data_IF_795011150982
#
_entry.id   IF_795011150982
#
_cell.length_a   1.000
_cell.length_b   1.000
_cell.length_c   1.000
_cell.angle_alpha   90.00
_cell.angle_beta   90.00
_cell.angle_gamma   90.00
#
_symmetry.space_group_name_H-M   'P 1'
#
loop_
_entity.id
_entity.type
_entity.pdbx_description
1 polymer ?
#
# COMPACT_ATOMS: atom_id res chain seq x y z
N UNK A 1 7.91 19.46 3.42
CA UNK A 1 7.83 18.18 2.37
C UNK A 1 6.72 17.98 3.02
N UNK A 2 5.48 17.72 2.00
CA UNK A 2 4.04 17.55 2.62
C UNK A 2 3.79 16.02 3.52
N UNK A 3 4.67 15.03 3.19
CA UNK A 3 4.33 13.34 4.06
C UNK A 3 5.91 13.39 4.72
N UNK A 4 6.62 13.79 4.63
CA UNK A 4 7.92 13.69 5.32
C UNK A 4 9.06 12.69 4.67
N UNK A 5 8.70 12.55 3.33
CA UNK A 5 9.62 12.57 2.10
C UNK A 5 11.54 13.43 2.38
N UNK A 6 11.99 12.88 1.79
CA UNK A 6 13.28 13.70 2.29
C UNK A 6 14.14 14.71 0.86
N UNK A 7 12.73 14.28 -0.56
CA UNK A 7 13.18 14.78 -1.79
C UNK A 7 11.65 15.20 -2.65
N UNK A 8 11.25 16.35 -2.72
CA UNK A 8 10.43 16.55 -3.73
C UNK A 8 10.74 16.62 -5.23
N UNK A 9 9.92 16.07 -5.62
CA UNK A 9 9.74 15.48 -7.22
C UNK A 9 9.02 16.16 -7.85
N UNK A 10 8.15 16.52 -8.94
CA UNK A 10 7.41 17.21 -9.99
C UNK A 10 6.26 16.14 -9.68
N UNK A 11 6.24 14.87 -9.69
CA UNK A 11 5.23 14.35 -9.60
C UNK A 11 4.91 14.03 -7.85
N UNK A 12 5.48 14.67 -7.14
CA UNK A 12 5.06 14.59 -5.78
C UNK A 12 4.33 16.45 -5.31
N UNK A 13 4.66 16.58 -6.07
CA UNK A 13 3.94 18.11 -6.23
C UNK A 13 2.51 18.31 -6.84
N UNK A 14 2.68 17.39 -7.96
CA UNK A 14 1.22 17.13 -8.97
C UNK A 14 0.37 16.56 -7.98
N UNK A 15 0.67 15.43 -7.28
CA UNK A 15 -0.31 14.97 -6.04
C UNK A 15 -0.57 16.00 -5.30
N UNK A 16 0.50 16.31 -4.25
CA UNK A 16 -0.15 17.49 -3.25
C UNK A 16 -0.63 18.42 -3.93
N UNK A 17 -0.83 18.78 -5.55
CA UNK A 17 -1.82 19.83 -5.97
C UNK A 17 -3.15 19.52 -5.43
N UNK A 18 -2.95 18.12 -6.44
CA UNK A 18 -4.23 17.20 -6.49
C UNK A 18 -4.82 17.30 -5.36
N UNK A 19 -4.22 16.59 -4.04
CA UNK A 19 -4.89 16.18 -3.19
C UNK A 19 -5.36 17.93 -2.16
N UNK A 20 -4.88 18.76 -2.32
CA UNK A 20 -5.46 20.40 -1.74
C UNK A 20 -7.02 20.58 -2.48
N UNK A 21 -6.99 20.47 -3.99
CA UNK A 21 -7.82 20.95 -5.17
C UNK A 21 -9.25 20.06 -4.84
N UNK A 22 -8.72 18.88 -4.35
CA UNK A 22 -9.62 18.06 -3.90
C UNK A 22 -10.58 17.51 -2.57
N UNK A 23 -9.34 18.75 -1.95
CA UNK A 23 -9.91 18.20 -0.16
C UNK A 23 -9.45 16.73 0.07
N UNK A 24 -8.63 16.07 -0.28
CA UNK A 24 -7.55 15.10 0.35
C UNK A 24 -7.27 15.13 1.39
N UNK A 25 -6.82 14.04 2.07
CA UNK A 25 -6.24 14.11 3.24
C UNK A 25 -4.83 13.17 2.97
N UNK A 26 -3.58 13.46 3.03
CA UNK A 26 -2.25 12.51 2.86
C UNK A 26 -1.94 12.08 4.25
N UNK A 27 -1.87 10.93 4.34
CA UNK A 27 -1.46 10.23 5.45
C UNK A 27 0.15 9.31 5.50
N UNK A 28 1.03 9.89 6.21
CA UNK A 28 2.58 9.22 6.44
C UNK A 28 2.50 8.05 7.41
N UNK A 29 3.30 7.72 7.31
CA UNK A 29 4.29 6.88 8.97
C UNK A 29 5.30 8.16 9.15
N UNK A 30 5.80 8.08 10.76
CA UNK A 30 7.00 8.66 10.87
C UNK A 30 7.73 8.02 10.55
N UNK A 31 8.13 7.00 10.78
CA UNK A 31 8.88 6.34 9.94
C UNK A 31 9.48 5.97 8.38
N UNK A 32 10.87 5.62 7.97
CA UNK A 32 10.46 5.48 6.94
C UNK A 32 10.17 4.06 5.86
N UNK A 33 9.66 4.24 4.81
CA UNK A 33 8.52 2.67 4.14
C UNK A 33 9.79 2.72 3.07
N UNK A 34 10.99 2.97 2.66
CA UNK A 34 11.75 2.82 1.39
C UNK A 34 13.23 3.06 2.64
N UNK A 35 14.33 1.74 1.83
CA UNK A 35 15.87 1.82 2.57
C UNK A 35 16.34 1.28 1.31
N UNK A 36 16.32 1.96 0.30
CA UNK A 36 17.77 1.58 -0.75
C UNK A 36 19.31 2.90 -0.89
N UNK A 37 20.00 1.54 -0.31
CA UNK A 37 21.33 2.35 -0.50
C UNK A 37 21.50 3.32 0.91
N UNK A 38 20.73 3.26 2.50
CA UNK A 38 21.35 3.67 3.11
C UNK A 38 20.64 5.31 3.67
N UNK A 39 20.09 5.39 2.29
CA UNK A 39 19.30 6.22 2.66
C UNK A 39 17.17 6.40 2.62
N UNK A 40 17.04 6.05 4.09
CA UNK A 40 15.76 5.85 4.35
C UNK A 40 14.49 7.31 3.84
N UNK A 41 13.89 6.86 3.28
CA UNK A 41 12.87 7.54 2.70
C UNK A 41 11.11 7.08 3.38
N UNK A 42 10.64 8.46 2.66
CA UNK A 42 8.53 8.05 2.82
C UNK A 42 8.48 8.13 1.57
N UNK A 43 8.04 7.03 0.91
CA UNK A 43 7.71 7.12 -0.67
C UNK A 43 6.22 6.57 -0.46
N UNK A 44 5.62 5.15 0.25
CA UNK A 44 4.47 4.69 0.38
C UNK A 44 4.21 5.39 1.36
N UNK A 45 2.44 6.00 0.67
CA UNK A 45 1.94 7.03 1.89
C UNK A 45 0.69 6.49 1.48
N UNK A 46 -0.78 6.97 2.30
CA UNK A 46 -2.25 6.37 1.83
C UNK A 46 -3.04 8.08 2.24
N UNK A 47 -4.32 7.71 0.52
CA UNK A 47 -4.89 8.99 0.87
C UNK A 47 -6.41 8.68 1.23
N UNK A 48 -6.69 9.77 1.78
CA UNK A 48 -8.28 9.90 2.33
C UNK A 48 -9.11 11.07 1.87
N UNK A 49 -10.76 10.36 1.63
CA UNK A 49 -11.49 11.90 1.78
C UNK A 49 -12.72 11.69 2.66
N UNK A 50 -13.14 12.65 3.19
CA UNK A 50 -14.24 12.60 4.23
C UNK A 50 -14.35 11.07 5.20
N UNK A 51 -12.63 11.37 5.74
CA UNK A 51 -12.54 9.93 6.41
C UNK A 51 -13.02 10.33 8.61
N UNK A 52 -13.61 10.03 8.79
CA UNK A 52 -14.52 10.26 9.96
C UNK A 52 -14.18 9.47 10.70
N UNK A 53 -13.02 8.50 10.85
CA UNK A 53 -12.75 8.05 11.59
C UNK A 53 -11.04 7.98 12.06
N UNK A 54 -10.69 8.08 13.52
CA UNK A 54 -9.22 8.10 13.61
C UNK A 54 -8.62 7.30 12.99
N UNK A 55 -7.27 7.47 12.63
CA UNK A 55 -6.37 6.72 11.61
C UNK A 55 -5.24 7.08 12.80
N UNK A 56 -4.41 5.56 12.58
CA UNK A 56 -3.27 5.60 13.24
C UNK A 56 -2.15 4.97 12.22
N UNK A 57 -1.15 5.80 11.37
CA UNK A 57 -0.45 5.15 10.44
C UNK A 57 0.90 4.78 11.04
N UNK A 58 1.46 3.36 10.41
CA UNK A 58 3.07 3.23 11.35
C UNK A 58 3.74 2.44 9.84
N UNK A 59 5.06 2.34 9.96
CA UNK A 59 5.67 1.09 9.02
C UNK A 59 5.79 -0.03 9.72
N UNK A 60 6.18 -0.86 9.37
CA UNK A 60 6.71 -2.10 9.66
C UNK A 60 7.86 -2.86 9.44
N UNK A 61 9.22 -3.16 9.54
CA UNK A 61 10.16 -4.10 9.63
C UNK A 61 9.86 -5.62 8.91
N UNK A 62 8.72 -6.28 8.69
CA UNK A 62 8.22 -7.48 8.82
C UNK A 62 9.02 -7.92 7.32
N UNK A 63 9.33 -7.29 6.64
CA UNK A 63 10.05 -8.24 4.49
C UNK A 63 11.24 -7.90 4.60
N UNK A 64 11.98 -9.09 3.21
CA UNK A 64 13.12 -8.86 3.01
C UNK A 64 13.24 -7.92 1.70
N UNK A 65 12.45 -7.12 1.49
CA UNK A 65 12.57 -5.93 0.23
C UNK A 65 12.67 -4.78 1.11
N UNK A 66 13.45 -3.70 0.21
CA UNK A 66 14.11 -2.42 0.50
C UNK A 66 12.62 -2.07 1.09
N UNK A 67 11.24 -2.42 0.70
CA UNK A 67 10.20 -1.52 1.33
C UNK A 67 9.69 -2.05 2.83
N UNK A 68 9.34 -1.37 3.26
CA UNK A 68 8.76 -1.53 4.90
C UNK A 68 7.11 -1.56 4.44
N UNK A 69 6.18 -2.21 4.69
CA UNK A 69 4.50 -2.01 4.79
C UNK A 69 4.17 -1.05 5.30
N UNK A 70 3.78 0.02 5.08
CA UNK A 70 2.69 0.58 5.80
C UNK A 70 1.12 -0.03 6.85
N UNK A 71 1.18 0.06 7.65
CA UNK A 71 -0.07 -0.66 9.29
C UNK A 71 -0.85 1.15 8.95
N UNK A 72 -2.26 0.46 8.46
CA UNK A 72 -2.75 1.51 8.62
C UNK A 72 -4.25 0.66 9.60
N UNK A 73 -4.05 1.46 11.10
CA UNK A 73 -4.85 1.23 11.41
C UNK A 73 -6.02 2.10 12.15
N UNK A 74 -7.72 2.01 11.58
CA UNK A 74 -8.59 2.69 11.70
C UNK A 74 -9.45 2.06 12.86
N UNK A 75 -9.53 3.47 13.59
CA UNK A 75 -10.14 3.31 15.54
C UNK A 75 -11.47 3.79 15.22
N UNK A 76 -12.50 2.93 15.36
CA UNK A 76 -14.11 3.17 15.08
C UNK A 76 -14.02 3.95 16.80
N UNK A 77 -14.18 4.47 16.74
CA UNK A 77 -14.95 5.44 17.94
C UNK A 77 -17.10 5.50 17.43
N UNK A 78 -17.24 4.09 18.22
CA UNK A 78 -18.28 3.93 17.99
C UNK A 78 -19.43 4.80 18.95
N UNK A 79 -19.42 5.93 18.69
CA UNK A 79 -20.20 6.75 18.64
C UNK A 79 -21.64 6.82 18.25
N UNK A 80 -22.40 5.77 18.50
CA UNK A 80 -23.58 5.76 18.40
C UNK A 80 -23.77 4.65 16.54
N UNK A 81 -24.40 3.73 16.16
CA UNK A 81 -24.16 3.05 14.97
C UNK A 81 -26.05 3.38 14.74
N UNK A 82 -26.17 4.38 13.94
CA UNK A 82 -27.43 4.31 13.32
C UNK A 82 -27.49 3.58 11.89
N UNK A 83 -27.62 2.37 12.06
CA UNK A 83 -27.36 1.70 10.54
C UNK A 83 -25.99 1.21 10.16
N UNK A 84 -25.32 0.05 10.24
CA UNK A 84 -24.41 -0.54 9.67
C UNK A 84 -24.65 -0.42 7.77
N UNK A 85 -23.24 0.19 7.68
CA UNK A 85 -23.70 0.36 5.39
C UNK A 85 -23.33 -1.11 5.51
N UNK A 86 -23.81 -1.95 5.19
CA UNK A 86 -23.47 -2.88 4.56
C UNK A 86 -23.09 -2.67 2.74
N UNK A 87 -21.52 -2.30 2.61
CA UNK A 87 -21.73 -2.28 1.52
C UNK A 87 -20.83 -4.01 1.30
N UNK A 88 -21.43 -4.54 1.11
CA UNK A 88 -20.87 -5.95 0.36
C UNK A 88 -19.93 -5.09 -0.86
N UNK A 89 -18.89 -5.46 -1.22
CA UNK A 89 -18.00 -4.96 -1.91
C UNK A 89 -17.87 -6.75 -2.63
N UNK A 90 -18.35 -6.67 -3.77
CA UNK A 90 -18.55 -7.83 -4.74
C UNK A 90 -16.66 -7.90 -5.14
N UNK A 91 -16.30 -8.40 -5.21
CA UNK A 91 -14.93 -8.74 -5.44
C UNK A 91 -14.42 -9.14 -6.97
N UNK A 92 -15.73 -10.56 -7.28
CA UNK A 92 -15.54 -10.75 -8.78
C UNK A 92 -16.04 -9.83 -9.85
N UNK A 93 -17.12 -8.52 -9.46
CA UNK A 93 -17.57 -7.76 -10.16
C UNK A 93 -16.40 -6.54 -10.35
N UNK A 94 -15.50 -6.05 -9.02
CA UNK A 94 -14.56 -5.32 -9.16
C UNK A 94 -13.79 -6.05 -10.24
N UNK A 95 -13.30 -7.08 -9.80
CA UNK A 95 -12.07 -8.77 -10.89
C UNK A 95 -12.30 -8.09 -12.26
N UNK A 96 -13.76 -7.96 -12.57
CA UNK A 96 -14.20 -7.87 -14.00
C UNK A 96 -13.96 -6.66 -14.44
N UNK A 97 -14.20 -5.33 -13.44
CA UNK A 97 -14.47 -3.96 -13.96
C UNK A 97 -12.18 -3.81 -14.01
N UNK A 98 -11.65 -4.49 -13.21
CA UNK A 98 -10.32 -4.31 -13.37
C UNK A 98 -9.29 -4.45 -14.81
N UNK A 99 -10.16 -6.00 -14.92
CA UNK A 99 -9.55 -6.71 -16.36
C UNK A 99 -10.26 -5.95 -17.74
N UNK A 100 -11.27 -5.04 -17.64
CA UNK A 100 -11.59 -3.99 -18.42
C UNK A 100 -11.18 -2.96 -18.52
N UNK A 101 -10.66 -2.57 -17.76
CA UNK A 101 -9.61 -1.52 -17.67
C UNK A 101 -8.53 -1.30 -18.58
N UNK A 102 -8.67 -0.66 -20.00
CA UNK A 102 -7.28 -1.05 -20.64
C UNK A 102 -6.22 -0.01 -20.06
N UNK A 103 -5.37 -0.40 -19.04
CA UNK A 103 -4.59 1.14 -18.49
C UNK A 103 -3.59 1.66 -19.57
N UNK A 104 -3.77 3.16 -20.18
CA UNK A 104 -2.91 3.70 -21.18
C UNK A 104 -1.74 3.67 -20.54
N UNK A 105 -0.63 3.16 -21.76
CA UNK A 105 0.61 3.17 -21.90
C UNK A 105 1.23 2.11 -21.06
N UNK A 106 0.90 1.10 -20.65
CA UNK A 106 1.62 -0.35 -20.42
C UNK A 106 2.41 -0.78 -21.28
N UNK A 107 3.49 -0.72 -21.57
CA UNK A 107 4.57 -1.38 -22.09
C UNK A 107 5.36 -2.14 -21.03
N UNK A 108 4.12 -3.62 -20.52
CA UNK A 108 4.74 -4.60 -19.39
C UNK A 108 5.09 -5.44 -20.58
N UNK A 109 6.04 -5.73 -20.58
CA UNK A 109 6.69 -7.03 -21.48
C UNK A 109 6.40 -8.25 -20.06
N UNK A 110 5.60 -9.45 -20.19
CA UNK A 110 5.03 -10.31 -19.22
C UNK A 110 6.65 -11.47 -19.61
N UNK A 111 6.78 -10.87 -18.53
CA UNK A 111 8.12 -12.34 -17.89
C UNK A 111 7.17 -13.45 -17.42
N UNK A 112 6.68 -13.93 -18.32
CA UNK A 112 6.56 -15.43 -18.01
C UNK A 112 7.38 -16.11 -17.14
N UNK A 113 7.81 -16.24 -15.95
CA UNK A 113 8.15 -16.90 -15.15
C UNK A 113 7.91 -18.34 -15.21
N UNK A 114 8.37 -19.39 -15.63
CA UNK A 114 7.52 -21.11 -15.37
C UNK A 114 8.06 -20.89 -14.21
N UNK A 115 6.85 -21.88 -13.28
CA UNK A 115 6.71 -22.53 -11.66
C UNK A 115 7.81 -23.60 -12.05
N UNK A 116 9.04 -23.19 -10.95
CA UNK A 116 9.71 -24.51 -11.10
C UNK A 116 9.08 -25.85 -10.15
N UNK A 117 9.38 -26.84 -10.96
CA UNK A 117 8.91 -28.53 -10.58
C UNK A 117 9.01 -28.78 -8.70
N UNK A 118 7.80 -28.82 -8.33
CA UNK A 118 7.81 -29.70 -7.12
C UNK A 118 9.00 -30.41 -6.50
N UNK A 119 10.05 -29.98 -5.59
CA UNK A 119 11.05 -30.73 -5.22
C UNK A 119 10.67 -31.42 -4.09
N UNK A 120 10.95 -32.75 -4.03
CA UNK A 120 10.25 -33.30 -2.55
C UNK A 120 11.23 -33.26 -1.26
N UNK A 121 11.25 -32.39 -0.59
CA UNK A 121 11.95 -32.79 0.75
C UNK A 121 12.44 -33.92 1.47
N UNK A 122 13.51 -34.71 1.15
CA UNK A 122 13.55 -35.96 2.34
C UNK A 122 13.98 -34.53 3.21
N UNK A 123 14.12 -35.67 4.39
CA UNK A 123 14.50 -35.29 5.64
C UNK A 123 16.11 -35.87 6.09
N UNK A 124 16.54 -34.90 6.13
CA UNK A 124 17.66 -36.11 7.05
C UNK A 124 18.10 -35.89 8.27
N UNK A 125 17.70 -36.92 9.22
CA UNK A 125 17.72 -36.77 10.26
C UNK A 125 19.71 -37.27 10.69
N UNK A 126 20.50 -36.38 11.53
CA UNK A 126 21.48 -36.60 12.25
C UNK A 126 21.39 -38.09 12.86
N UNK A 127 22.36 -39.19 12.79
CA UNK A 127 22.73 -40.06 13.44
C UNK A 127 24.32 -39.71 14.09
N UNK A 128 23.87 -40.02 15.59
CA UNK A 128 25.08 -39.22 16.57
C UNK A 128 26.84 -39.46 16.11
#
# INVERSE_FOLDING_TARGET
MAWGSKRSNPEGKKLLNYATKLDLQIHAPEEPTHFHHLTPDILDIAVSKNLALDLVISSSDSLSSDHNPIKILLNEHYIHNPLQPLTFMDWDVLSHDLSEITIPNSQITAFTRPLPASQTYQQAIPEK
#
